data_IF_423920958535
#
_entry.id   IF_423920958535
#
_cell.length_a   1.000
_cell.length_b   1.000
_cell.length_c   1.000
_cell.angle_alpha   90.00
_cell.angle_beta   90.00
_cell.angle_gamma   90.00
#
_symmetry.space_group_name_H-M   'P 1'
#
loop_
_entity.id
_entity.type
_entity.pdbx_description
1 polymer ?
#
# COMPACT_ATOMS: atom_id res chain seq x y z
N UNK A 1 -5.26 -6.26 -20.87
CA UNK A 1 -4.18 -7.30 -21.98
C UNK A 1 -3.66 -7.79 -20.74
N UNK A 2 -3.20 -9.16 -20.31
CA UNK A 2 -2.02 -9.68 -19.32
C UNK A 2 -1.27 -9.12 -19.87
N UNK A 3 -0.59 -8.89 -18.70
CA UNK A 3 1.58 -8.46 -19.04
C UNK A 3 2.29 -10.06 -18.98
N UNK A 4 3.41 -10.20 -19.62
CA UNK A 4 3.74 -11.34 -19.55
C UNK A 4 5.01 -11.52 -18.67
N UNK A 5 5.26 -12.92 -18.76
CA UNK A 5 6.13 -13.59 -17.78
C UNK A 5 7.59 -12.73 -17.50
N UNK A 6 8.02 -12.16 -18.62
CA UNK A 6 8.79 -11.95 -18.89
C UNK A 6 8.84 -10.37 -18.16
N UNK A 7 8.51 -9.78 -18.73
CA UNK A 7 7.83 -8.39 -18.32
C UNK A 7 7.52 -8.19 -17.15
N UNK A 8 6.76 -9.11 -16.19
CA UNK A 8 6.72 -9.39 -15.04
C UNK A 8 7.94 -9.21 -14.24
N UNK A 9 8.80 -9.88 -14.25
CA UNK A 9 9.95 -10.62 -13.52
C UNK A 9 11.20 -9.11 -13.98
N UNK A 10 11.12 -8.33 -14.97
CA UNK A 10 11.85 -7.21 -14.85
C UNK A 10 11.60 -6.33 -14.11
N UNK A 11 9.55 -5.97 -13.75
CA UNK A 11 9.15 -5.58 -12.85
C UNK A 11 9.54 -5.73 -11.65
N UNK A 12 9.50 -6.81 -11.23
CA UNK A 12 9.77 -7.37 -9.83
C UNK A 12 11.33 -6.97 -9.62
N UNK A 13 12.32 -7.21 -10.40
CA UNK A 13 13.29 -6.34 -10.36
C UNK A 13 13.36 -5.50 -9.66
N UNK A 14 13.27 -4.63 -10.96
CA UNK A 14 12.41 -3.03 -10.22
C UNK A 14 12.14 -2.37 -9.29
N UNK A 15 11.13 -3.76 -8.62
CA UNK A 15 10.85 -3.03 -7.35
C UNK A 15 11.25 -3.72 -6.36
N UNK A 16 12.17 -4.68 -6.14
CA UNK A 16 13.18 -5.08 -5.40
C UNK A 16 14.48 -3.68 -4.81
N UNK A 17 14.48 -3.04 -6.09
CA UNK A 17 15.96 -1.73 -6.37
C UNK A 17 15.15 -1.11 -5.21
N UNK A 18 14.03 -0.37 -6.03
CA UNK A 18 12.94 0.62 -5.05
C UNK A 18 13.08 0.48 -3.36
N UNK A 19 12.42 -1.06 -3.28
CA UNK A 19 12.59 -1.07 -1.58
C UNK A 19 13.97 -1.46 -1.15
N UNK A 20 15.02 -1.64 -1.55
CA UNK A 20 16.11 -1.39 -1.27
C UNK A 20 16.53 -0.22 -0.69
N UNK A 21 16.06 1.01 -1.80
CA UNK A 21 17.04 2.15 -1.46
C UNK A 21 16.37 2.88 -0.38
N UNK A 22 15.54 2.44 0.09
CA UNK A 22 14.97 3.34 1.68
C UNK A 22 14.38 4.89 1.03
N UNK A 23 14.56 4.85 -0.37
CA UNK A 23 13.78 6.14 -0.76
C UNK A 23 12.51 6.23 -0.71
N UNK A 24 11.45 7.39 -0.77
CA UNK A 24 10.15 7.31 -0.63
C UNK A 24 9.79 6.62 -2.21
N UNK A 25 8.78 5.63 -1.59
CA UNK A 25 8.35 4.89 -2.49
C UNK A 25 7.42 5.48 -3.44
N UNK A 26 6.51 5.92 -3.62
CA UNK A 26 5.51 7.13 -4.82
C UNK A 26 7.11 7.33 -5.65
N UNK A 27 7.32 8.67 -5.24
CA UNK A 27 8.27 9.02 -6.20
C UNK A 27 9.14 8.18 -7.28
N UNK A 28 10.24 7.33 -6.75
CA UNK A 28 10.44 6.64 -7.50
C UNK A 28 9.86 5.10 -8.25
N UNK A 29 8.51 4.69 -7.71
CA UNK A 29 7.38 4.20 -8.95
C UNK A 29 7.01 5.40 -10.25
N UNK A 30 7.07 6.27 -9.75
CA UNK A 30 6.48 7.67 -10.87
C UNK A 30 7.56 7.46 -11.90
N UNK A 31 8.79 7.90 -11.10
CA UNK A 31 9.76 7.44 -11.85
C UNK A 31 10.68 6.31 -12.42
N UNK A 32 9.94 5.08 -12.85
CA UNK A 32 9.72 4.20 -13.18
C UNK A 32 8.50 3.92 -14.10
N UNK A 33 7.46 4.86 -14.54
CA UNK A 33 6.42 4.73 -15.09
C UNK A 33 5.30 3.41 -14.56
N UNK A 34 5.51 3.72 -13.24
CA UNK A 34 4.31 2.63 -13.00
C UNK A 34 2.83 2.65 -13.08
N UNK A 35 2.80 4.07 -13.64
CA UNK A 35 1.11 4.46 -13.73
C UNK A 35 0.56 3.74 -15.49
N UNK A 36 1.81 2.97 -16.55
CA UNK A 36 1.72 2.03 -17.22
C UNK A 36 1.69 0.94 -17.53
N UNK A 37 2.00 0.52 -16.22
CA UNK A 37 2.26 -0.91 -15.74
C UNK A 37 1.03 -1.06 -14.99
N UNK A 38 0.29 -0.55 -14.44
CA UNK A 38 -0.77 -0.28 -13.52
C UNK A 38 -2.29 -0.21 -14.86
N UNK A 39 -1.79 0.82 -15.87
CA UNK A 39 -3.51 0.78 -16.87
C UNK A 39 -3.19 -0.72 -17.74
N UNK A 40 -2.14 -1.02 -17.71
CA UNK A 40 -2.01 -2.36 -19.35
C UNK A 40 -2.37 -3.74 -18.35
N UNK A 41 -2.37 -3.83 -16.56
CA UNK A 41 -2.86 -5.00 -15.82
C UNK A 41 -2.58 -5.10 -14.46
N UNK A 42 -3.68 -4.37 -14.07
CA UNK A 42 -3.93 -3.87 -12.83
C UNK A 42 -3.49 -5.18 -11.42
N UNK A 43 -4.19 -6.12 -11.83
CA UNK A 43 -4.46 -7.41 -11.02
C UNK A 43 -2.88 -8.17 -10.70
N UNK A 44 -2.09 -7.98 -11.83
CA UNK A 44 -0.48 -8.32 -11.56
C UNK A 44 0.38 -7.31 -11.19
N UNK A 45 0.05 -6.09 -11.53
CA UNK A 45 0.47 -5.46 -11.19
C UNK A 45 0.63 -4.73 -9.50
N UNK A 46 -0.30 -4.78 -8.79
CA UNK A 46 -0.58 -4.69 -7.54
C UNK A 46 -0.40 -5.88 -7.14
N UNK A 47 -0.49 -7.14 -7.30
CA UNK A 47 0.14 -8.37 -6.37
C UNK A 47 1.53 -8.68 -6.61
N UNK A 48 2.36 -8.07 -7.58
CA UNK A 48 3.89 -8.13 -8.06
C UNK A 48 4.15 -6.61 -7.00
N UNK A 49 3.61 -5.55 -6.75
CA UNK A 49 4.00 -4.49 -6.06
C UNK A 49 4.01 -4.89 -4.49
N UNK A 50 2.94 -5.21 -4.21
CA UNK A 50 2.82 -5.74 -2.35
C UNK A 50 3.38 -7.27 -1.85
N UNK A 51 3.57 -7.96 -2.98
CA UNK A 51 4.35 -8.94 -2.99
C UNK A 51 6.20 -8.59 -2.84
N UNK A 52 6.35 -7.45 -3.17
CA UNK A 52 8.16 -7.52 -2.91
C UNK A 52 7.94 -6.39 -1.87
N UNK A 53 7.02 -5.63 -1.53
CA UNK A 53 6.94 -4.51 -0.27
C UNK A 53 7.22 -5.51 1.04
N UNK A 54 6.10 -6.78 0.46
CA UNK A 54 5.81 -7.50 1.74
C UNK A 54 7.76 -8.38 2.14
N UNK A 55 7.76 -8.93 0.92
CA UNK A 55 9.34 -9.61 0.70
C UNK A 55 9.94 -8.60 1.28
N UNK A 56 10.26 -7.68 1.41
CA UNK A 56 11.11 -6.50 1.83
C UNK A 56 10.71 -5.65 3.09
N UNK A 57 9.91 -6.14 3.93
CA UNK A 57 9.22 -6.12 4.92
C UNK A 57 9.15 -4.11 4.85
N UNK A 58 8.66 -3.81 3.93
CA UNK A 58 8.99 -1.86 3.33
C UNK A 58 7.53 -1.83 4.39
N UNK A 59 7.67 -0.76 4.86
CA UNK A 59 6.30 0.32 5.18
C UNK A 59 6.40 1.52 4.18
N UNK A 60 4.90 1.44 3.30
CA UNK A 60 4.70 2.50 2.30
C UNK A 60 3.52 2.93 2.60
N UNK A 61 2.87 4.62 2.29
CA UNK A 61 1.09 4.91 2.57
C UNK A 61 0.84 4.48 1.31
N UNK A 62 1.33 3.51 -0.05
CA UNK A 62 0.41 2.88 -0.97
C UNK A 62 -0.16 1.82 -0.66
N UNK A 63 -0.19 1.22 0.19
CA UNK A 63 -1.01 0.03 0.20
C UNK A 63 -2.23 0.52 1.02
N UNK A 64 -2.15 1.86 1.98
CA UNK A 64 -3.40 2.76 2.71
C UNK A 64 -3.99 3.20 1.45
N UNK A 65 -3.39 3.63 0.87
CA UNK A 65 -3.72 4.76 -0.70
C UNK A 65 -4.30 3.88 -1.41
N UNK A 66 -3.41 2.25 -1.81
CA UNK A 66 -4.91 1.69 -3.13
C UNK A 66 -6.09 1.04 -1.73
N UNK A 67 -6.13 0.64 -0.51
CA UNK A 67 -6.96 0.01 -0.31
C UNK A 67 -8.29 1.50 0.13
N UNK A 68 -7.54 2.47 0.36
CA UNK A 68 -8.64 3.58 0.49
C UNK A 68 -9.35 4.15 -0.52
N UNK A 69 -8.45 3.67 -2.18
CA UNK A 69 -9.12 3.74 -3.31
C UNK A 69 -10.73 3.38 -3.33
N UNK A 70 -10.73 2.22 -2.97
CA UNK A 70 -11.58 1.54 -2.98
C UNK A 70 -13.20 2.03 -2.70
N UNK A 71 -12.86 2.70 -1.49
CA UNK A 71 -13.84 3.87 -1.02
C UNK A 71 -14.23 4.72 -1.30
N UNK A 72 -16.03 5.08 -1.58
CA UNK A 72 -16.07 6.32 -2.41
C UNK A 72 -16.34 7.84 -1.51
N UNK A 73 -15.21 8.36 -1.85
CA UNK A 73 -15.49 9.83 -1.23
C UNK A 73 -13.83 10.10 -1.23
N UNK A 74 -13.21 8.99 -1.17
CA UNK A 74 -11.63 9.05 -0.55
C UNK A 74 -10.80 10.12 -1.33
N UNK A 75 -9.95 10.83 -0.55
CA UNK A 75 -9.10 11.85 -1.27
C UNK A 75 -7.80 10.97 -1.04
N UNK A 76 -6.67 10.55 -1.70
CA UNK A 76 -5.24 10.46 -1.25
C UNK A 76 -4.34 11.87 -0.41
N UNK A 77 -3.67 10.74 0.63
CA UNK A 77 -2.99 11.58 1.19
C UNK A 77 -3.76 12.81 2.63
N UNK A 78 -4.85 12.54 2.49
CA UNK A 78 -5.90 13.08 3.62
C UNK A 78 -6.16 11.86 4.98
N UNK A 79 -6.23 10.57 4.63
CA UNK A 79 -6.30 9.66 5.69
C UNK A 79 -5.51 8.57 6.17
N UNK A 80 -5.43 8.04 6.49
CA UNK A 80 -4.08 6.99 7.14
C UNK A 80 -5.29 6.20 7.70
N UNK A 81 -4.68 4.31 7.11
CA UNK A 81 -4.98 3.28 7.70
C UNK A 81 -4.79 3.47 8.86
N UNK A 82 -5.75 2.90 10.71
CA UNK A 82 -5.32 2.09 11.33
C UNK A 82 -5.98 0.81 11.18
N UNK A 83 -5.09 0.10 11.05
CA UNK A 83 -5.23 -1.45 11.16
C UNK A 83 -5.48 -2.34 12.33
N UNK A 84 -6.22 -2.92 12.63
CA UNK A 84 -6.44 -3.63 14.19
C UNK A 84 -5.37 -4.28 15.02
N UNK A 85 -5.05 -4.15 16.06
CA UNK A 85 -3.94 -4.38 16.89
C UNK A 85 -3.87 -5.66 16.76
N UNK A 86 -3.34 -7.06 16.37
CA UNK A 86 -3.21 -8.61 16.55
C UNK A 86 -3.54 -8.59 17.62
N UNK A 87 -3.14 -8.73 18.89
CA UNK A 87 -3.50 -9.00 20.03
C UNK A 87 -5.63 -8.56 20.43
N UNK A 88 -6.06 -7.85 19.47
CA UNK A 88 -7.10 -7.53 19.59
C UNK A 88 -8.16 -8.06 18.57
N UNK A 89 -7.53 -8.81 17.81
CA UNK A 89 -8.37 -9.66 16.43
C UNK A 89 -8.77 -8.04 15.63
N UNK A 90 -10.23 -8.81 15.00
CA UNK A 90 -10.68 -8.15 14.59
C UNK A 90 -11.66 -6.95 14.72
N UNK A 91 -11.87 -6.50 15.94
CA UNK A 91 -12.23 -5.81 16.63
C UNK A 91 -11.67 -3.96 16.78
N UNK A 92 -12.31 -3.27 16.29
CA UNK A 92 -12.09 -2.08 16.34
C UNK A 92 -12.02 -1.81 17.41
N UNK A 93 -11.20 -1.31 17.94
CA UNK A 93 -10.70 -0.41 19.30
C UNK A 93 -9.62 0.72 19.32
N UNK A 94 -9.58 1.35 20.27
CA UNK A 94 -8.65 2.22 20.55
C UNK A 94 -7.12 2.37 20.09
N UNK A 95 -6.58 1.59 19.63
CA UNK A 95 -5.41 0.66 19.79
C UNK A 95 -5.12 -0.06 18.60
N UNK A 96 -4.10 0.43 17.65
CA UNK A 96 -4.24 0.09 16.09
C UNK A 96 -2.64 -0.24 15.91
N UNK A 97 -2.45 -0.63 14.61
CA UNK A 97 -0.60 -0.43 14.29
C UNK A 97 -1.28 0.40 12.90
N UNK A 98 -0.20 1.42 12.93
CA UNK A 98 -0.27 2.74 11.97
C UNK A 98 1.17 1.88 10.73
N UNK A 99 0.75 0.66 9.45
CA UNK A 99 1.92 0.76 8.91
C UNK A 99 2.71 1.82 8.41
N UNK A 100 2.29 2.81 7.41
CA UNK A 100 2.65 4.21 7.56
C UNK A 100 1.85 5.19 7.89
N UNK A 101 2.29 6.30 8.78
CA UNK A 101 1.66 7.46 8.83
C UNK A 101 3.22 8.50 8.57
N UNK A 102 2.32 9.78 7.97
CA UNK A 102 2.71 10.78 7.91
C UNK A 102 1.75 11.86 8.70
N UNK A 103 0.73 11.44 9.19
CA UNK A 103 -0.66 12.28 9.44
C UNK A 103 -0.20 12.65 11.34
N UNK A 104 -0.51 13.52 11.18
CA UNK A 104 -0.54 14.96 12.81
C UNK A 104 -1.84 14.04 13.72
N UNK A 105 -2.99 14.00 12.64
CA UNK A 105 -4.05 13.39 13.68
C UNK A 105 -4.80 12.25 13.26
N UNK A 106 -5.09 10.97 13.84
CA UNK A 106 -5.75 9.90 13.81
C UNK A 106 -6.95 9.83 14.59
N UNK A 107 -8.03 9.66 13.57
CA UNK A 107 -9.51 9.11 13.92
C UNK A 107 -9.36 8.01 14.37
N UNK A 108 -9.86 7.80 15.23
CA UNK A 108 -10.13 5.94 15.81
C UNK A 108 -11.77 5.64 16.05
N UNK A 109 -12.10 4.37 15.31
CA UNK A 109 -13.45 3.97 15.40
C UNK A 109 -14.33 4.23 16.98
N UNK A 110 -14.74 4.27 16.91
CA UNK A 110 -15.51 4.47 19.04
C UNK A 110 -15.92 2.87 18.36
N UNK A 111 -15.49 2.60 19.49
CA UNK A 111 -16.32 0.93 19.50
C UNK A 111 -17.85 1.04 20.13
N UNK A 112 -18.72 0.88 19.34
CA UNK A 112 -19.74 0.64 20.24
C UNK A 112 -19.86 -0.27 20.92
N UNK A 113 -20.75 -0.30 21.96
CA UNK A 113 -20.88 -1.58 22.99
C UNK A 113 -22.06 -2.01 22.62
N UNK A 114 -22.04 -3.36 22.28
CA UNK A 114 -22.80 -4.43 21.84
C UNK A 114 -24.32 -4.51 23.19
#
# INVERSE_FOLDING_TARGET
MSLDDATVEVVRGSLREVFATGRPVAPALDELGWAEVLEEDPSIATTVLFGEQGRALASSGLLADTMLAELPGYAPGTHTLLLPHPRLGSHPGPTGVLLASTAEVVVVPRATPD
#
